data_IF_259040235924
#
_entry.id   IF_259040235924
#
_cell.length_a   1.000
_cell.length_b   1.000
_cell.length_c   1.000
_cell.angle_alpha   90.00
_cell.angle_beta   90.00
_cell.angle_gamma   90.00
#
_symmetry.space_group_name_H-M   'P 1'
#
loop_
_entity.id
_entity.type
_entity.pdbx_description
1 polymer ?
#
# COMPACT_ATOMS: atom_id res chain seq x y z
N UNK A 1 33.27 30.80 -9.19
CA UNK A 1 32.65 32.05 -8.78
C UNK A 1 31.32 31.74 -9.58
N UNK A 2 29.93 31.09 -9.29
CA UNK A 2 29.06 31.07 -7.99
C UNK A 2 28.43 31.95 -8.09
N UNK A 3 26.78 31.82 -8.19
CA UNK A 3 25.38 32.47 -8.47
C UNK A 3 24.68 32.62 -9.99
N UNK A 4 24.20 31.95 -10.36
CA UNK A 4 22.52 32.27 -10.64
C UNK A 4 21.59 31.12 -9.61
N UNK A 5 21.19 31.72 -8.71
CA UNK A 5 19.56 31.37 -7.91
C UNK A 5 18.59 30.62 -8.91
N UNK A 6 18.12 29.31 -8.61
CA UNK A 6 17.03 28.86 -8.46
C UNK A 6 16.35 28.98 -7.36
N UNK A 7 15.47 29.96 -7.07
CA UNK A 7 14.45 29.64 -6.05
C UNK A 7 13.27 28.61 -6.07
N UNK A 8 13.72 27.51 -5.45
CA UNK A 8 12.45 26.60 -5.33
C UNK A 8 11.81 26.91 -4.04
N UNK A 9 11.01 28.02 -4.37
CA UNK A 9 9.89 27.93 -3.52
C UNK A 9 9.15 26.92 -2.43
N UNK A 10 10.45 26.58 -1.23
CA UNK A 10 9.29 25.43 -0.67
C UNK A 10 8.19 26.38 0.62
N UNK A 11 7.57 25.67 0.15
CA UNK A 11 5.88 26.25 1.23
C UNK A 11 5.96 25.67 2.25
N UNK A 12 6.81 26.36 3.39
CA UNK A 12 6.70 25.79 4.47
C UNK A 12 5.40 25.12 5.29
N UNK A 13 4.99 23.59 5.46
CA UNK A 13 3.74 23.54 6.55
C UNK A 13 4.23 24.12 7.54
N UNK A 14 3.81 24.94 8.35
CA UNK A 14 3.64 25.14 9.43
C UNK A 14 3.31 24.08 10.44
N UNK A 15 4.24 23.72 11.06
CA UNK A 15 3.98 22.29 12.32
C UNK A 15 3.33 23.34 13.28
N UNK A 16 2.01 23.62 13.56
CA UNK A 16 1.39 23.79 14.88
C UNK A 16 2.21 22.74 16.20
N UNK A 17 2.37 23.14 17.08
CA UNK A 17 2.69 22.05 18.35
C UNK A 17 1.39 22.53 19.28
N UNK A 18 0.67 21.09 19.36
CA UNK A 18 -0.48 21.20 20.70
C UNK A 18 -0.11 21.51 21.57
N UNK A 19 -0.26 21.66 22.60
CA UNK A 19 0.28 22.20 23.91
C UNK A 19 0.25 20.97 24.74
N UNK A 20 1.47 20.64 25.11
CA UNK A 20 1.88 19.66 26.20
C UNK A 20 1.30 19.92 27.98
N UNK A 21 0.04 19.38 28.12
CA UNK A 21 -0.44 19.29 29.23
C UNK A 21 0.37 18.44 30.25
N UNK A 22 1.12 19.15 31.04
CA UNK A 22 2.04 18.64 32.22
C UNK A 22 1.09 18.27 33.30
N UNK A 23 0.84 16.56 33.64
CA UNK A 23 0.91 16.29 34.86
C UNK A 23 1.43 16.09 35.53
N UNK A 24 2.33 16.60 36.62
CA UNK A 24 3.01 16.21 37.35
C UNK A 24 2.40 15.01 38.56
N UNK A 25 2.90 13.88 38.59
CA UNK A 25 2.10 13.60 39.37
C UNK A 25 3.68 12.26 40.20
N UNK A 26 4.57 12.39 40.87
CA UNK A 26 5.40 11.50 41.93
C UNK A 26 5.23 10.10 41.72
N UNK A 27 6.43 9.70 41.63
CA UNK A 27 6.69 8.35 42.50
C UNK A 27 6.19 7.66 43.49
N UNK A 28 5.33 6.63 42.86
CA UNK A 28 5.08 5.27 44.04
C UNK A 28 5.67 4.12 43.82
N UNK A 29 7.14 3.55 43.90
CA UNK A 29 7.16 2.32 43.99
C UNK A 29 6.48 1.16 44.56
N UNK A 30 5.39 0.55 43.91
CA UNK A 30 4.59 -0.68 44.61
C UNK A 30 5.19 -1.66 44.12
N UNK A 31 6.34 -2.94 44.61
CA UNK A 31 6.62 -3.91 44.38
C UNK A 31 5.18 -5.03 44.12
N UNK A 32 4.35 -5.58 42.73
CA UNK A 32 4.09 -6.32 42.26
C UNK A 32 4.55 -7.32 41.81
N UNK A 33 3.96 -8.85 41.88
CA UNK A 33 4.72 -10.08 41.43
C UNK A 33 4.90 -9.88 39.87
N UNK A 34 6.68 -10.15 39.57
CA UNK A 34 6.38 -10.24 38.13
C UNK A 34 5.58 -11.48 37.33
N UNK A 35 4.97 -10.80 36.60
CA UNK A 35 4.19 -11.54 35.82
C UNK A 35 4.94 -11.94 34.66
N UNK A 36 5.18 -13.73 34.56
CA UNK A 36 5.73 -14.02 33.48
C UNK A 36 5.67 -14.13 32.34
N UNK A 37 6.18 -13.54 30.78
CA UNK A 37 5.39 -12.93 29.48
C UNK A 37 5.02 -14.85 29.20
N UNK A 38 3.99 -14.85 28.99
CA UNK A 38 3.14 -15.80 28.23
C UNK A 38 3.81 -15.68 27.19
N UNK A 39 4.57 -16.38 26.21
CA UNK A 39 4.65 -16.61 24.93
C UNK A 39 3.37 -17.29 24.12
N UNK A 40 2.87 -15.65 23.94
CA UNK A 40 1.45 -16.61 22.67
C UNK A 40 1.88 -17.37 21.82
N UNK A 41 1.91 -18.51 21.53
CA UNK A 41 2.44 -19.30 20.11
C UNK A 41 1.24 -18.58 19.33
N UNK A 42 2.01 -17.72 18.50
CA UNK A 42 0.95 -17.44 17.42
C UNK A 42 1.22 -18.78 16.28
N UNK A 43 0.36 -19.75 16.72
CA UNK A 43 0.26 -20.79 15.25
C UNK A 43 -0.24 -20.26 13.98
N UNK A 44 0.48 -20.42 13.15
CA UNK A 44 -0.21 -19.69 11.88
C UNK A 44 -1.21 -20.62 11.52
N UNK A 45 -2.66 -19.60 11.19
CA UNK A 45 -3.71 -20.90 10.83
C UNK A 45 -2.94 -21.78 9.60
N UNK A 46 -3.16 -22.61 9.64
CA UNK A 46 -2.87 -23.76 8.59
C UNK A 46 -4.37 -24.12 7.82
N UNK A 47 -4.81 -23.02 7.35
CA UNK A 47 -5.96 -23.41 6.25
C UNK A 47 -5.76 -24.23 5.46
N UNK A 48 -5.89 -25.20 5.32
CA UNK A 48 -5.57 -26.55 4.02
C UNK A 48 -6.36 -25.70 2.63
N UNK A 49 -5.62 -26.32 1.32
CA UNK A 49 -5.56 -25.95 -0.07
C UNK A 49 -6.91 -25.63 -0.05
N UNK A 50 -8.18 -26.56 0.72
CA UNK A 50 -9.74 -26.73 0.21
C UNK A 50 -10.19 -25.60 0.87
N UNK A 51 -9.62 -25.34 1.91
CA UNK A 51 -10.26 -24.49 2.51
C UNK A 51 -10.36 -23.08 2.19
N UNK A 52 -8.89 -22.68 2.03
CA UNK A 52 -8.68 -21.28 1.23
C UNK A 52 -9.35 -21.49 0.06
N UNK A 53 -9.66 -23.09 -0.69
CA UNK A 53 -10.31 -22.60 -1.99
C UNK A 53 -12.01 -22.35 -1.96
N UNK A 54 -12.25 -23.09 -0.81
CA UNK A 54 -13.70 -22.88 -0.22
C UNK A 54 -14.18 -21.27 0.25
N UNK A 55 -12.72 -20.57 0.88
CA UNK A 55 -13.38 -19.44 1.06
C UNK A 55 -12.36 -18.37 -0.01
N UNK A 56 -12.41 -18.77 -1.07
CA UNK A 56 -12.24 -18.21 -2.28
C UNK A 56 -13.35 -18.36 -3.21
N UNK A 57 -14.01 -19.52 -3.01
CA UNK A 57 -15.64 -19.36 -3.86
C UNK A 57 -16.60 -18.79 -3.19
N UNK A 58 -16.38 -18.80 -1.60
CA UNK A 58 -17.60 -18.20 -1.34
C UNK A 58 -17.60 -16.78 -0.84
N UNK A 59 -16.44 -16.34 -1.11
CA UNK A 59 -15.97 -15.10 -1.52
C UNK A 59 -16.37 -14.47 -2.84
N UNK A 60 -15.85 -15.58 -3.88
CA UNK A 60 -15.78 -15.07 -5.70
C UNK A 60 -17.51 -15.47 -5.79
N UNK A 61 -18.37 -15.64 -5.16
CA UNK A 61 -19.66 -15.36 -4.98
C UNK A 61 -20.36 -14.26 -3.92
N UNK A 62 -19.94 -13.80 -2.85
CA UNK A 62 -19.96 -12.65 -2.13
C UNK A 62 -19.61 -10.94 -3.62
N UNK A 63 -18.61 -11.33 -3.74
CA UNK A 63 -17.98 -10.26 -4.84
C UNK A 63 -19.09 -10.29 -6.16
N UNK A 64 -19.57 -11.37 -6.70
CA UNK A 64 -20.48 -11.54 -7.85
C UNK A 64 -21.83 -11.04 -7.46
N UNK A 65 -22.19 -11.38 -5.79
CA UNK A 65 -23.38 -10.94 -5.75
C UNK A 65 -23.93 -9.92 -4.95
N UNK A 66 -22.58 -9.00 -4.96
CA UNK A 66 -22.46 -7.42 -4.88
C UNK A 66 -23.11 -6.91 -6.02
N UNK A 67 -24.14 -7.23 -6.62
CA UNK A 67 -24.56 -6.35 -8.01
C UNK A 67 -25.14 -4.92 -7.36
N UNK A 68 -24.27 -4.01 -7.98
CA UNK A 68 -24.44 -2.86 -8.18
C UNK A 68 -25.82 -2.21 -7.67
N UNK A 69 -26.31 -2.75 -8.59
CA UNK A 69 -28.40 -2.46 -9.01
C UNK A 69 -29.37 -2.85 -7.23
N UNK A 70 -28.57 -3.56 -6.40
CA UNK A 70 -29.19 -3.71 -5.01
C UNK A 70 -28.09 -3.91 -3.90
N UNK A 71 -27.36 -3.76 -4.19
CA UNK A 71 -26.22 -3.21 -3.29
C UNK A 71 -26.77 -1.84 -2.63
N UNK A 72 -27.43 -1.80 -1.03
CA UNK A 72 -27.25 -0.75 -0.26
C UNK A 72 -26.65 -0.63 0.46
N UNK A 73 -25.70 0.78 0.87
CA UNK A 73 -24.68 0.77 1.86
C UNK A 73 -25.80 1.39 3.35
N UNK A 74 -25.25 0.87 4.16
CA UNK A 74 -25.80 1.15 5.67
C UNK A 74 -24.63 1.41 6.31
N UNK A 75 -25.36 3.10 7.45
CA UNK A 75 -24.80 3.54 8.41
C UNK A 75 -24.11 2.73 9.67
N UNK A 76 -23.36 3.18 10.17
CA UNK A 76 -23.06 2.62 11.23
C UNK A 76 -23.21 3.72 12.11
N UNK A 77 -22.80 3.29 13.97
CA UNK A 77 -23.34 3.97 15.20
C UNK A 77 -22.77 5.31 14.96
N UNK A 78 -21.36 5.38 14.47
CA UNK A 78 -21.29 6.79 13.97
C UNK A 78 -21.80 7.65 13.07
N UNK A 79 -22.52 7.16 12.20
CA UNK A 79 -22.92 7.92 11.34
C UNK A 79 -22.21 7.37 9.84
N UNK A 80 -21.14 6.92 9.85
CA UNK A 80 -20.04 6.45 8.76
C UNK A 80 -20.83 5.50 7.93
N UNK A 81 -20.50 5.77 6.59
CA UNK A 81 -21.00 3.98 5.65
C UNK A 81 -20.10 3.12 6.61
N UNK A 82 -20.91 1.93 6.36
CA UNK A 82 -19.91 0.65 6.91
C UNK A 82 -18.90 0.14 5.92
N UNK A 83 -17.17 -0.22 6.07
CA UNK A 83 -16.65 -0.98 5.06
C UNK A 83 -17.28 -2.07 4.93
N UNK A 84 -16.67 -2.30 3.16
CA UNK A 84 -17.54 -3.52 2.61
C UNK A 84 -15.70 -3.81 2.51
N UNK A 85 -15.53 -5.14 2.50
CA UNK A 85 -14.13 -6.00 2.20
C UNK A 85 -14.85 -6.83 0.83
N UNK A 86 -14.03 -6.45 -0.17
CA UNK A 86 -14.44 -7.34 -1.28
C UNK A 86 -13.86 -8.94 -1.56
N UNK A 87 -12.34 -8.66 -0.88
CA UNK A 87 -11.20 -9.53 -1.14
C UNK A 87 -11.00 -10.39 -0.58
N UNK A 88 -10.61 -11.54 -0.59
CA UNK A 88 -9.91 -12.39 0.50
C UNK A 88 -8.83 -12.03 1.04
N UNK A 89 -9.02 -12.28 2.65
CA UNK A 89 -7.93 -11.73 3.37
C UNK A 89 -7.56 -10.39 3.21
N UNK A 90 -8.54 -9.34 2.82
CA UNK A 90 -8.43 -8.09 3.12
C UNK A 90 -8.83 -7.56 4.47
N UNK A 91 -8.90 -6.38 5.04
CA UNK A 91 -9.01 -6.42 6.49
C UNK A 91 -8.80 -4.76 6.31
N UNK A 92 -9.56 -4.26 8.18
CA UNK A 92 -9.52 -2.89 8.35
C UNK A 92 -7.77 -2.46 9.34
N UNK A 93 -7.80 -3.54 9.65
CA UNK A 93 -6.38 -4.19 10.55
C UNK A 93 -5.07 -3.85 10.05
N UNK A 94 -4.21 -2.69 10.01
CA UNK A 94 -2.85 -2.62 9.61
C UNK A 94 -1.81 -3.13 10.36
N UNK A 95 -0.95 -3.97 9.65
CA UNK A 95 -0.06 -5.06 10.07
C UNK A 95 1.32 -4.85 10.25
N UNK A 96 2.50 -5.04 11.09
CA UNK A 96 3.93 -4.36 10.89
C UNK A 96 4.19 -4.76 9.05
N UNK A 97 3.56 -6.21 8.70
CA UNK A 97 4.32 -6.65 7.64
C UNK A 97 4.02 -5.68 6.47
N UNK A 98 2.47 -5.02 6.54
CA UNK A 98 2.29 -4.31 5.68
C UNK A 98 3.46 -2.93 5.31
N UNK A 99 3.15 -2.23 6.97
CA UNK A 99 5.01 -1.50 6.67
C UNK A 99 5.72 -1.71 6.45
N UNK A 100 6.27 -2.93 6.65
CA UNK A 100 7.78 -3.17 5.90
C UNK A 100 8.03 -3.30 4.54
N UNK A 101 6.29 -3.81 3.87
CA UNK A 101 6.34 -4.32 2.36
C UNK A 101 6.57 -2.81 1.84
N UNK A 102 5.64 -1.61 2.59
CA UNK A 102 5.56 -0.32 1.42
C UNK A 102 6.98 0.52 1.92
N UNK A 103 7.53 0.00 2.99
CA UNK A 103 9.14 1.21 3.06
C UNK A 103 9.98 0.58 1.85
N UNK A 104 10.32 -1.14 2.02
CA UNK A 104 11.16 -1.54 1.31
C UNK A 104 10.65 -1.23 -0.29
N UNK A 105 9.71 -1.59 -0.98
CA UNK A 105 9.34 -0.40 -2.13
C UNK A 105 10.06 0.75 -2.17
N UNK A 106 9.48 1.98 -1.21
CA UNK A 106 9.91 2.98 -1.60
C UNK A 106 11.17 3.40 -1.50
N UNK A 107 11.61 2.97 0.06
CA UNK A 107 13.82 2.89 -0.30
C UNK A 107 14.12 1.99 -1.55
N UNK A 108 13.59 0.79 -1.90
CA UNK A 108 14.41 0.29 -2.81
C UNK A 108 13.80 1.37 -4.46
N UNK A 109 12.98 1.86 -4.30
CA UNK A 109 12.76 2.86 -5.58
C UNK A 109 13.48 4.01 -5.49
N UNK A 110 13.68 4.56 -4.28
CA UNK A 110 15.04 5.80 -3.80
C UNK A 110 16.17 5.41 -4.05
N UNK A 111 16.74 3.96 -3.93
CA UNK A 111 17.96 3.68 -3.86
C UNK A 111 18.42 3.29 -5.29
N UNK A 112 17.27 2.84 -6.18
CA UNK A 112 17.56 2.77 -7.47
C UNK A 112 17.76 4.39 -8.58
N UNK A 113 16.73 5.26 -7.90
CA UNK A 113 17.09 6.63 -8.59
C UNK A 113 18.46 7.46 -7.89
N UNK A 114 18.77 6.87 -6.59
CA UNK A 114 19.60 7.73 -6.14
C UNK A 114 21.30 6.66 -6.60
N UNK A 115 21.35 5.65 -6.73
CA UNK A 115 22.62 5.08 -7.46
C UNK A 115 22.54 5.53 -9.11
N UNK A 116 21.51 5.65 -9.90
CA UNK A 116 21.23 6.04 -11.63
C UNK A 116 21.63 7.44 -10.98
N UNK A 117 22.19 8.56 -10.61
CA UNK A 117 22.44 9.74 -10.68
C UNK A 117 24.02 9.66 -10.10
N UNK A 118 24.54 8.87 -8.97
CA UNK A 118 25.80 8.62 -8.21
C UNK A 118 26.58 8.06 -9.34
N UNK A 119 25.87 6.91 -10.50
CA UNK A 119 26.85 6.58 -11.42
C UNK A 119 26.86 6.87 -12.81
N UNK A 120 26.07 8.40 -12.64
CA UNK A 120 26.34 8.59 -14.31
C UNK A 120 27.06 10.12 -14.25
N UNK A 121 27.65 10.19 -15.17
CA UNK A 121 28.64 11.21 -15.61
C UNK A 121 27.92 12.57 -15.51
N UNK A 122 26.88 12.42 -16.48
CA UNK A 122 25.62 13.07 -16.68
C UNK A 122 24.43 13.37 -16.10
N UNK A 123 23.90 13.86 -15.04
CA UNK A 123 22.40 13.68 -14.68
C UNK A 123 21.28 13.96 -15.65
N UNK A 124 21.70 14.45 -16.93
CA UNK A 124 20.43 14.91 -17.83
C UNK A 124 19.92 13.13 -18.26
N UNK A 125 20.87 11.94 -18.02
CA UNK A 125 20.17 10.89 -18.52
C UNK A 125 19.39 10.12 -17.69
N UNK A 126 19.68 10.07 -15.67
CA UNK A 126 18.81 10.13 -14.70
C UNK A 126 17.29 10.71 -15.10
N UNK A 127 18.17 11.86 -15.37
CA UNK A 127 16.81 12.97 -14.95
C UNK A 127 15.11 12.58 -16.48
N UNK A 128 16.16 12.32 -17.31
CA UNK A 128 14.83 11.96 -18.70
C UNK A 128 14.09 10.91 -18.40
N UNK A 129 15.05 9.84 -18.31
CA UNK A 129 14.87 8.13 -17.57
C UNK A 129 13.72 8.69 -16.35
N UNK A 130 14.00 9.48 -15.22
CA UNK A 130 12.78 9.65 -14.49
C UNK A 130 11.30 10.01 -14.76
N UNK A 131 11.95 11.13 -15.85
CA UNK A 131 10.70 11.93 -16.58
C UNK A 131 9.79 10.59 -17.46
N UNK A 132 10.68 10.37 -17.94
CA UNK A 132 10.27 8.86 -19.04
C UNK A 132 9.00 8.20 -18.05
N UNK A 133 9.76 7.01 -16.87
CA UNK A 133 9.28 6.75 -16.28
C UNK A 133 8.05 7.41 -15.51
N UNK A 134 7.92 8.23 -15.22
CA UNK A 134 6.71 9.02 -14.38
C UNK A 134 5.47 9.05 -15.99
N UNK A 135 6.02 9.12 -16.82
CA UNK A 135 4.79 9.30 -17.75
C UNK A 135 4.36 7.42 -18.06
N UNK A 136 5.10 7.08 -18.30
CA UNK A 136 5.02 5.99 -18.67
C UNK A 136 3.99 4.88 -17.65
N UNK A 137 5.03 5.17 -16.06
CA UNK A 137 4.25 4.74 -15.06
C UNK A 137 2.35 5.44 -14.77
N UNK A 138 2.24 6.68 -15.07
CA UNK A 138 0.74 7.19 -15.13
C UNK A 138 -0.32 6.50 -16.69
N UNK A 139 0.39 6.38 -17.43
CA UNK A 139 0.05 5.38 -18.32
C UNK A 139 -0.10 4.40 -18.52
N UNK A 140 0.73 3.25 -17.84
CA UNK A 140 0.41 2.01 -17.54
C UNK A 140 -0.58 1.99 -16.69
N UNK A 141 -0.60 2.61 -15.28
CA UNK A 141 -1.95 2.64 -14.14
C UNK A 141 -3.02 2.74 -14.62
N UNK A 142 -3.16 3.94 -14.97
CA UNK A 142 -4.76 4.39 -16.15
C UNK A 142 -4.94 3.65 -16.92
N UNK A 143 -4.03 2.72 -17.71
CA UNK A 143 -4.30 1.76 -19.03
C UNK A 143 -5.01 0.38 -17.98
N UNK A 144 -3.94 0.19 -16.92
CA UNK A 144 -4.07 -1.05 -16.13
C UNK A 144 -5.71 -0.94 -15.63
N UNK A 145 -5.70 -0.18 -14.55
CA UNK A 145 -7.31 0.40 -13.90
C UNK A 145 -8.45 0.21 -14.72
N UNK A 146 -8.33 0.92 -15.82
CA UNK A 146 -9.56 1.00 -16.99
C UNK A 146 -9.65 -0.63 -17.52
N UNK A 147 -8.61 -1.01 -18.05
CA UNK A 147 -9.01 -2.78 -18.28
C UNK A 147 -9.34 -4.09 -17.14
N UNK A 148 -9.09 -3.46 -16.25
CA UNK A 148 -9.35 -4.25 -15.12
C UNK A 148 -10.95 -4.05 -14.61
N UNK A 149 -11.35 -2.15 -14.31
CA UNK A 149 -12.62 -2.39 -14.13
C UNK A 149 -13.68 -2.92 -15.36
N UNK A 150 -13.11 -2.38 -16.59
CA UNK A 150 -14.18 -2.77 -17.49
C UNK A 150 -14.00 -4.57 -18.10
N UNK A 151 -12.95 -5.20 -18.06
CA UNK A 151 -12.53 -6.33 -18.28
C UNK A 151 -12.11 -7.41 -17.49
N UNK A 152 -12.82 -8.75 -17.14
CA UNK A 152 -12.50 -9.45 -16.20
C UNK A 152 -13.19 -9.75 -14.66
N UNK A 153 -12.85 -10.62 -14.00
CA UNK A 153 -13.25 -10.94 -12.81
C UNK A 153 -12.30 -11.64 -11.83
N UNK A 154 -13.16 -11.59 -10.80
CA UNK A 154 -11.83 -12.56 -10.03
C UNK A 154 -11.31 -13.98 -10.57
N UNK A 155 -12.16 -14.47 -11.49
CA UNK A 155 -11.35 -15.57 -12.22
C UNK A 155 -10.58 -15.30 -13.45
N UNK A 156 -9.73 -14.02 -13.82
CA UNK A 156 -9.42 -13.85 -14.65
C UNK A 156 -7.98 -14.37 -14.39
N UNK A 157 -7.02 -14.79 -15.20
CA UNK A 157 -6.00 -15.60 -14.61
C UNK A 157 -4.46 -14.81 -14.36
N UNK A 158 -4.05 -14.51 -13.44
CA UNK A 158 -3.36 -14.02 -13.14
C UNK A 158 -3.52 -12.49 -12.28
N UNK A 159 -4.52 -12.00 -13.12
CA UNK A 159 -4.91 -10.17 -12.52
C UNK A 159 -6.42 -10.50 -11.63
N UNK A 160 -7.17 -11.43 -11.91
CA UNK A 160 -8.43 -11.34 -11.17
C UNK A 160 -8.39 -10.93 -10.36
N UNK A 161 -7.58 -11.16 -8.93
CA UNK A 161 -7.35 -10.20 -7.61
C UNK A 161 -7.77 -8.60 -7.99
N UNK A 162 -6.82 -8.02 -8.80
CA UNK A 162 -6.42 -6.43 -9.51
C UNK A 162 -8.15 -6.22 -9.79
N UNK A 163 -8.97 -6.82 -10.73
CA UNK A 163 -9.89 -6.96 -11.46
C UNK A 163 -10.84 -6.68 -10.14
N UNK A 164 -11.26 -7.63 -9.15
CA UNK A 164 -12.20 -7.79 -7.92
C UNK A 164 -11.94 -6.73 -7.59
N UNK A 165 -10.55 -6.17 -6.98
CA UNK A 165 -10.01 -4.77 -6.09
C UNK A 165 -10.76 -3.66 -6.36
N UNK A 166 -10.29 -3.24 -7.97
CA UNK A 166 -10.32 -2.23 -8.87
C UNK A 166 -12.51 -2.34 -8.76
N UNK A 167 -12.85 -3.04 -9.30
CA UNK A 167 -14.52 -3.15 -9.34
C UNK A 167 -15.10 -2.87 -7.83
N UNK A 168 -14.51 -3.44 -7.20
CA UNK A 168 -15.19 -3.65 -5.50
C UNK A 168 -14.92 -2.45 -4.93
N UNK A 169 -13.67 -1.61 -5.51
CA UNK A 169 -13.74 0.10 -4.85
C UNK A 169 -14.98 1.20 -5.36
N UNK A 170 -15.57 0.30 -6.33
CA UNK A 170 -16.54 1.64 -7.08
C UNK A 170 -17.63 1.25 -6.33
N UNK A 171 -18.02 -0.01 -5.94
CA UNK A 171 -19.31 -0.29 -5.07
C UNK A 171 -19.14 0.14 -3.90
N UNK A 172 -18.11 0.81 -3.08
CA UNK A 172 -17.93 0.96 -1.92
C UNK A 172 -16.49 1.64 -1.48
N UNK A 173 -16.38 2.71 -2.33
CA UNK A 173 -15.47 3.49 -2.57
C UNK A 173 -14.50 4.32 -0.97
N UNK A 174 -15.80 4.57 -0.01
CA UNK A 174 -15.57 4.77 1.34
C UNK A 174 -14.58 3.92 2.15
N UNK A 175 -14.94 2.35 1.81
CA UNK A 175 -13.76 1.41 2.39
C UNK A 175 -12.42 2.16 2.73
N UNK A 176 -11.95 2.65 1.25
CA UNK A 176 -10.42 3.19 1.88
C UNK A 176 -10.34 4.59 2.47
N UNK A 177 -11.39 4.86 3.42
CA UNK A 177 -11.18 5.81 4.30
C UNK A 177 -11.15 5.01 5.78
N UNK A 178 -11.18 3.85 6.14
CA UNK A 178 -12.09 3.24 6.95
C UNK A 178 -9.99 2.52 7.43
N UNK A 179 -8.92 2.56 6.12
CA UNK A 179 -7.53 1.97 6.56
C UNK A 179 -6.57 3.11 6.43
N UNK A 180 -5.50 2.19 7.07
CA UNK A 180 -4.36 3.64 7.14
C UNK A 180 -3.68 3.66 5.29
N UNK A 181 -2.82 4.44 5.59
CA UNK A 181 -2.02 4.64 4.03
C UNK A 181 -1.28 3.33 3.37
N UNK A 182 -0.89 2.20 4.95
CA UNK A 182 0.09 1.56 4.65
C UNK A 182 -0.89 0.17 4.41
N UNK A 183 -2.06 0.31 4.69
CA UNK A 183 -3.06 -1.03 4.54
C UNK A 183 -3.38 -0.80 2.92
N UNK A 184 -3.94 0.83 2.75
CA UNK A 184 -4.00 0.83 1.08
C UNK A 184 -2.62 0.55 0.19
N UNK A 185 -1.89 1.07 0.20
CA UNK A 185 -0.86 1.13 -0.56
C UNK A 185 0.19 -0.41 -0.92
N UNK A 186 -0.04 -1.15 0.67
CA UNK A 186 1.45 -2.02 0.20
C UNK A 186 1.07 -3.35 -0.50
N UNK A 187 -0.51 -3.93 -0.60
CA UNK A 187 -0.37 -4.82 -2.19
C UNK A 187 0.38 -4.17 -3.43
N UNK A 188 0.33 -2.85 -4.12
CA UNK A 188 0.73 -1.91 -4.73
C UNK A 188 2.22 -1.96 -4.94
N UNK A 189 2.62 -1.67 -3.45
CA UNK A 189 4.11 -1.59 -2.98
C UNK A 189 4.66 -3.09 -3.37
N UNK A 190 3.88 -4.13 -2.85
CA UNK A 190 4.19 -5.48 -3.06
C UNK A 190 4.61 -5.92 -4.41
N UNK A 191 4.07 -5.58 -5.24
CA UNK A 191 3.93 -5.73 -6.68
C UNK A 191 4.83 -4.97 -7.46
N UNK A 192 5.45 -3.84 -6.75
CA UNK A 192 6.33 -3.27 -7.64
C UNK A 192 7.98 -3.96 -7.12
N UNK A 193 7.93 -4.60 -6.00
CA UNK A 193 9.40 -5.25 -5.94
C UNK A 193 9.67 -6.08 -6.93
N UNK A 194 9.27 -7.22 -7.46
CA UNK A 194 9.66 -7.48 -8.88
C UNK A 194 10.14 -6.98 -9.93
N UNK A 195 9.97 -5.47 -10.26
CA UNK A 195 9.82 -4.51 -11.41
C UNK A 195 11.17 -3.69 -10.85
N UNK A 196 11.44 -3.94 -9.57
CA UNK A 196 12.42 -2.66 -9.03
C UNK A 196 13.66 -3.59 -9.15
N UNK A 197 13.77 -5.07 -8.75
CA UNK A 197 14.65 -6.10 -8.50
C UNK A 197 15.21 -6.61 -10.14
N UNK A 198 14.05 -6.01 -11.13
CA UNK A 198 14.38 -6.27 -12.25
C UNK A 198 14.95 -5.27 -12.88
N UNK A 199 14.55 -3.68 -12.71
CA UNK A 199 15.35 -2.74 -12.95
C UNK A 199 16.95 -3.00 -12.19
N UNK A 200 17.22 -2.90 -11.20
CA UNK A 200 18.72 -3.50 -10.20
C UNK A 200 19.12 -4.55 -11.23
N UNK A 201 18.72 -5.83 -11.99
CA UNK A 201 19.72 -6.38 -12.77
C UNK A 201 19.86 -5.98 -13.87
N UNK A 202 18.95 -5.32 -14.77
CA UNK A 202 18.99 -4.47 -16.11
C UNK A 202 19.59 -3.39 -15.52
N UNK A 203 20.33 -2.84 -14.48
CA UNK A 203 20.85 -1.59 -14.52
C UNK A 203 22.75 -2.30 -14.14
N UNK A 204 22.92 -3.63 -14.39
CA UNK A 204 24.11 -3.92 -14.06
C UNK A 204 24.96 -3.32 -15.18
N UNK A 205 26.32 -2.87 -14.77
CA UNK A 205 27.18 -1.55 -15.55
C UNK A 205 27.28 -2.43 -16.65
N UNK A 206 26.60 -1.54 -17.54
CA UNK A 206 26.91 -1.56 -19.04
C UNK A 206 28.29 -0.48 -19.68
N UNK A 207 29.30 -1.06 -18.70
CA UNK A 207 30.88 -0.88 -19.16
C UNK A 207 30.86 1.16 -18.97
N UNK A 208 31.62 1.08 -18.00
CA UNK A 208 32.63 2.06 -18.10
C UNK A 208 33.74 1.62 -19.11
#
# INVERSE_FOLDING_TARGET
SISMLATILVVPVAFHPRPCIHHRAAAAIASGPRARPCAIAIDPPKATAAEVESELDSMDLAAMALDGATFKPTRGPDGRLEPVLTLPGDSLVTTPRMGWITAASTLGTLSVIAYAFVSSSNPLWPLLSLALGLVLGELFSGAFHWATDNYGSLQTPIVGFACAAFQGHHLAPWTIGHRSLTNNVYKIAAATLPLLAGGLVLLTPCGA
#
